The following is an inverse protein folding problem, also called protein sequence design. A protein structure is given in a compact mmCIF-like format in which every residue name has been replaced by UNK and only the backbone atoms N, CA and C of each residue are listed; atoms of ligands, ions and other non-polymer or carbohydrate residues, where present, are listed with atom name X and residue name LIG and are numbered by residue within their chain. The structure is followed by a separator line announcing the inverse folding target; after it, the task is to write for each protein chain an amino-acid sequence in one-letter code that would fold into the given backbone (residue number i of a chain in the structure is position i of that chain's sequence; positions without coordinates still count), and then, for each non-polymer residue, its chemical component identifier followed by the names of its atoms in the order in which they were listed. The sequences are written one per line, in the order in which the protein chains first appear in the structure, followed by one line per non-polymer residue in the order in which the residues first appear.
data_IF_470317247315
#
_entry.id   IF_470317247315
#
_cell.length_a   1.000
_cell.length_b   1.000
_cell.length_c   1.000
_cell.angle_alpha   90.00
_cell.angle_beta   90.00
_cell.angle_gamma   90.00
#
_symmetry.space_group_name_H-M   'P 1'
#
loop_
_entity.id
_entity.type
_entity.pdbx_description
1 polymer ?
#
# COMPACT_ATOMS: atom_id res chain seq x y z
N UNK A 1 9.97 1.59 0.42
CA UNK A 1 8.41 2.11 0.36
C UNK A 1 8.43 3.46 0.44
N UNK A 2 7.81 4.96 0.07
CA UNK A 2 7.41 5.76 0.72
C UNK A 2 5.82 5.81 0.54
N UNK A 3 5.46 6.86 1.92
CA UNK A 3 4.24 7.07 2.14
C UNK A 3 4.45 8.24 2.79
N UNK A 4 3.07 8.77 2.66
CA UNK A 4 3.26 10.23 3.20
C UNK A 4 1.59 9.49 4.11
N UNK A 5 2.09 9.85 5.23
CA UNK A 5 0.85 9.86 6.46
C UNK A 5 0.19 10.90 7.25
N UNK A 6 -1.04 10.81 7.24
CA UNK A 6 -1.93 12.39 7.35
C UNK A 6 -2.60 11.81 8.92
N UNK A 7 -3.38 12.60 9.75
CA UNK A 7 -4.60 12.30 10.96
C UNK A 7 -5.97 10.95 10.43
N UNK A 8 -6.02 11.18 9.18
CA UNK A 8 -6.94 10.80 8.65
C UNK A 8 -6.25 8.96 7.67
N UNK A 9 -4.95 9.54 6.86
CA UNK A 9 -5.16 8.62 5.38
C UNK A 9 -3.47 8.36 5.44
N UNK A 10 -2.83 7.37 5.01
CA UNK A 10 -1.80 6.83 4.25
C UNK A 10 -1.91 6.72 3.20
N UNK A 11 -1.07 7.13 2.63
CA UNK A 11 -1.45 7.51 1.03
C UNK A 11 0.43 7.15 0.55
N UNK A 12 0.09 5.62 -0.30
CA UNK A 12 1.45 5.03 -0.58
C UNK A 12 1.79 5.71 -2.00
N UNK A 13 2.64 6.71 -1.73
CA UNK A 13 3.33 7.40 -3.08
C UNK A 13 4.58 7.42 -4.32
N UNK A 14 5.16 5.75 -3.64
CA UNK A 14 6.14 5.45 -4.43
C UNK A 14 6.25 4.08 -3.72
N UNK A 15 6.15 3.38 -4.39
CA UNK A 15 7.08 1.79 -4.05
C UNK A 15 8.35 1.11 -5.08
N UNK A 16 9.63 1.27 -4.42
CA UNK A 16 10.70 1.12 -5.41
C UNK A 16 11.11 -0.16 -4.75
N UNK A 17 11.38 -0.87 -6.19
CA UNK A 17 12.07 -2.31 -5.88
C UNK A 17 12.95 -2.61 -6.29
N UNK A 18 14.47 -2.74 -6.13
CA UNK A 18 15.47 -2.93 -6.70
C UNK A 18 15.32 -4.04 -8.18
N UNK A 19 15.49 -3.70 -9.52
CA UNK A 19 15.21 -4.43 -10.26
C UNK A 19 15.90 -6.12 -10.23
N UNK A 20 16.83 -6.88 -9.73
CA UNK A 20 17.50 -7.25 -9.69
C UNK A 20 16.46 -8.47 -8.36
N UNK A 21 15.38 -8.16 -7.50
CA UNK A 21 14.25 -8.70 -7.15
C UNK A 21 13.04 -8.25 -7.31
N UNK A 22 12.60 -8.13 -8.59
CA UNK A 22 11.56 -7.91 -8.89
C UNK A 22 10.82 -9.10 -9.85
N UNK A 23 9.99 -9.54 -9.61
CA UNK A 23 9.21 -10.52 -9.72
C UNK A 23 9.07 -11.58 -8.63
N UNK A 24 9.49 -11.85 -7.22
CA UNK A 24 9.41 -12.13 -5.98
C UNK A 24 8.73 -11.69 -5.22
N UNK A 25 7.36 -11.29 -5.46
CA UNK A 25 6.65 -10.52 -4.90
C UNK A 25 7.08 -9.62 -3.76
N UNK A 26 7.99 -9.09 -3.26
CA UNK A 26 8.18 -8.15 -2.43
C UNK A 26 7.38 -6.47 -2.40
N UNK A 27 6.97 -6.03 -3.44
CA UNK A 27 6.06 -5.06 -3.38
C UNK A 27 5.00 -5.23 -3.02
N UNK A 28 4.44 -6.84 -2.98
CA UNK A 28 3.16 -6.51 -2.60
C UNK A 28 3.54 -6.56 -0.63
N UNK A 29 4.65 -7.72 -0.50
CA UNK A 29 5.06 -7.68 1.25
C UNK A 29 5.04 -6.38 2.02
N UNK A 30 5.46 -5.40 0.97
CA UNK A 30 5.57 -3.74 1.68
C UNK A 30 4.25 -2.73 1.74
N UNK A 31 3.89 -3.91 0.82
CA UNK A 31 1.82 -3.31 0.32
C UNK A 31 1.23 -3.44 1.91
N UNK A 32 1.53 -5.09 2.00
CA UNK A 32 0.49 -5.85 3.02
C UNK A 32 0.91 -4.77 4.18
N UNK A 33 2.46 -4.36 4.98
CA UNK A 33 3.01 -4.02 5.82
C UNK A 33 1.96 -2.81 6.05
N UNK A 34 1.82 -1.93 4.97
CA UNK A 34 1.50 -0.67 4.72
C UNK A 34 -0.10 -1.02 5.24
N UNK A 35 -0.80 -1.37 4.61
CA UNK A 35 -2.17 -2.10 4.74
C UNK A 35 -1.97 -2.70 6.79
N UNK A 36 -1.14 -2.98 6.86
CA UNK A 36 -1.52 -3.44 8.56
C UNK A 36 -1.15 -2.24 9.50
N UNK A 37 -0.12 -0.89 9.28
CA UNK A 37 0.14 -0.07 9.66
C UNK A 37 -1.56 0.79 9.65
N UNK A 38 -2.58 0.92 8.68
CA UNK A 38 -3.44 1.50 8.18
C UNK A 38 -4.40 1.15 9.52
N UNK A 39 -4.54 -0.28 9.51
CA UNK A 39 -5.46 -1.01 10.19
C UNK A 39 -5.39 -0.87 11.78
N UNK A 40 -4.01 -0.68 12.24
CA UNK A 40 -3.25 -1.07 13.36
C UNK A 40 -3.62 0.76 14.12
N UNK A 41 -3.30 1.41 13.41
CA UNK A 41 -3.81 3.22 13.24
C UNK A 41 -5.03 3.53 13.22
N UNK A 42 -5.91 2.85 12.82
CA UNK A 42 -7.18 3.13 12.35
C UNK A 42 -7.07 4.36 11.00
N UNK A 43 -5.93 4.21 10.10
CA UNK A 43 -6.23 5.10 8.82
C UNK A 43 -6.89 4.29 7.89
N UNK A 44 -7.28 5.31 6.33
CA UNK A 44 -7.69 5.11 5.47
C UNK A 44 -6.71 4.82 4.98
N UNK A 45 -6.14 3.75 3.63
CA UNK A 45 -5.15 3.57 3.05
C UNK A 45 -5.49 3.91 1.42
N UNK A 46 -4.57 4.64 0.76
CA UNK A 46 -5.09 4.48 -0.22
C UNK A 46 -3.40 4.83 -1.13
N UNK A 47 -3.45 5.00 -2.29
CA UNK A 47 -2.19 5.13 -3.45
C UNK A 47 -1.93 6.05 -4.58
N UNK A 48 -1.20 6.76 -4.69
CA UNK A 48 -0.88 7.47 -6.15
C UNK A 48 -0.23 7.13 -6.93
N UNK A 49 0.28 5.86 -6.69
CA UNK A 49 1.50 5.05 -7.78
C UNK A 49 1.07 4.09 -8.33
N UNK A 50 1.07 3.87 -9.47
CA UNK A 50 0.49 2.99 -10.26
C UNK A 50 0.61 1.54 -9.94
N UNK A 51 1.60 1.18 -9.28
CA UNK A 51 1.35 -0.03 -8.43
C UNK A 51 0.38 -0.38 -7.73
N UNK A 52 0.73 0.49 -6.50
CA UNK A 52 0.01 0.56 -5.05
C UNK A 52 -1.48 0.75 -5.70
N UNK A 53 -2.02 1.31 -6.77
CA UNK A 53 -3.67 1.92 -7.11
C UNK A 53 -3.71 0.37 -7.48
N UNK A 54 -3.12 -0.62 -8.76
CA UNK A 54 -3.64 -1.51 -9.08
C UNK A 54 -3.22 -2.80 -8.21
N UNK A 55 -2.48 -2.51 -7.24
CA UNK A 55 -2.84 -3.15 -5.97
C UNK A 55 -3.65 -3.34 -4.93
N UNK A 56 -4.47 -2.24 -4.69
CA UNK A 56 -5.51 -1.89 -3.83
C UNK A 56 -6.71 -2.27 -4.89
N UNK A 57 -6.80 -1.76 -6.15
CA UNK A 57 -8.26 -2.79 -6.68
C UNK A 57 -8.28 -3.93 -7.16
N UNK A 58 -6.76 -4.44 -6.76
CA UNK A 58 -7.15 -6.44 -6.81
C UNK A 58 -7.28 -6.47 -5.63
N UNK A 59 -7.38 -6.14 -4.13
CA UNK A 59 -7.35 -6.54 -3.13
C UNK A 59 -8.59 -5.49 -2.31
N UNK A 60 -9.47 -5.06 -3.13
CA UNK A 60 -10.36 -3.99 -2.94
C UNK A 60 -11.67 -4.42 -2.13
N UNK A 61 -11.72 -5.85 -1.76
CA UNK A 61 -13.06 -6.47 -1.48
C UNK A 61 -12.43 -6.27 0.03
N UNK A 62 -10.62 -7.15 0.52
CA UNK A 62 -10.13 -7.47 1.21
C UNK A 62 -10.08 -5.89 2.41
N UNK A 63 -10.54 -4.91 1.63
CA UNK A 63 -9.73 -3.48 2.27
C UNK A 63 -11.02 -2.78 2.55
N UNK A 64 -11.85 -2.94 2.31
CA UNK A 64 -13.81 -2.25 1.82
C UNK A 64 -13.58 -1.32 3.44
N UNK A 65 -13.21 -2.31 4.29
CA UNK A 65 -13.12 -1.43 5.92
C UNK A 65 -12.06 -0.29 5.95
N UNK A 66 -11.20 -0.15 4.70
CA UNK A 66 -9.77 0.83 5.29
C UNK A 66 -9.65 1.64 4.08
N UNK A 67 -11.09 1.79 2.96
CA UNK A 67 -10.74 2.65 1.97
C UNK A 67 -12.05 3.77 2.26
#
# INVERSE_FOLDING_TARGET
MVFSKNLDNLIVTRTFINPAFRGQGLAGLLMERAIEIAKHENLKISATCSYGVKYIENHKDELKNLL
#
